data_IF_151939275201
#
_entry.id   IF_151939275201
#
_cell.length_a   1.000
_cell.length_b   1.000
_cell.length_c   1.000
_cell.angle_alpha   90.00
_cell.angle_beta   90.00
_cell.angle_gamma   90.00
#
_symmetry.space_group_name_H-M   'P 1'
#
loop_
_entity.id
_entity.type
_entity.pdbx_description
1 polymer ?
#
# COMPACT_ATOMS: atom_id res chain seq x y z
N UNK A 1 6.07 22.29 -7.81
CA UNK A 1 7.08 22.62 -7.01
C UNK A 1 8.56 22.83 -8.34
N UNK A 2 9.24 23.55 -8.43
CA UNK A 2 10.25 23.77 -9.18
C UNK A 2 11.65 23.19 -9.05
N UNK A 3 11.81 21.40 -9.24
CA UNK A 3 13.15 20.86 -8.86
C UNK A 3 14.32 21.14 -9.74
N UNK A 4 15.22 21.81 -8.56
CA UNK A 4 16.39 22.39 -9.37
C UNK A 4 17.28 21.05 -9.83
N UNK A 5 17.42 20.13 -8.98
CA UNK A 5 17.26 18.92 -9.18
C UNK A 5 17.46 17.88 -9.91
N UNK A 6 18.27 17.56 -11.06
CA UNK A 6 17.34 15.96 -12.39
C UNK A 6 17.95 15.01 -11.41
N UNK A 7 19.32 13.98 -11.38
CA UNK A 7 19.22 12.90 -10.86
C UNK A 7 19.84 12.87 -9.27
N UNK A 8 18.89 12.31 -7.88
CA UNK A 8 19.69 12.07 -6.97
C UNK A 8 20.26 10.53 -6.95
N UNK A 9 21.46 10.11 -6.57
CA UNK A 9 22.14 9.25 -6.48
C UNK A 9 22.10 8.30 -5.16
N UNK A 10 21.46 7.15 -5.00
CA UNK A 10 21.50 6.16 -3.59
C UNK A 10 22.10 5.07 -3.80
N UNK A 11 22.82 4.53 -3.42
CA UNK A 11 24.36 3.26 -3.74
C UNK A 11 24.92 3.11 -2.17
N UNK A 12 25.18 2.21 -2.07
CA UNK A 12 26.07 0.90 -0.77
C UNK A 12 27.58 1.35 -0.87
N UNK A 13 28.59 1.30 -0.08
CA UNK A 13 29.35 1.95 0.14
C UNK A 13 30.42 0.89 -1.07
N UNK A 14 29.90 -0.15 -1.38
CA UNK A 14 30.70 -1.28 -2.06
C UNK A 14 30.19 -0.81 -3.32
N UNK A 15 29.17 -0.17 -3.29
CA UNK A 15 28.79 0.33 -5.08
C UNK A 15 29.19 1.15 -5.46
N UNK A 16 30.21 2.28 -4.79
CA UNK A 16 30.94 3.22 -5.35
C UNK A 16 31.73 3.09 -6.23
N UNK A 17 32.21 2.44 -6.81
CA UNK A 17 32.78 2.57 -8.14
C UNK A 17 31.77 2.58 -9.47
N UNK A 18 30.46 2.01 -9.41
CA UNK A 18 29.47 2.38 -10.18
C UNK A 18 28.91 3.65 -10.16
N UNK A 19 28.58 3.82 -8.67
CA UNK A 19 27.91 5.23 -8.26
C UNK A 19 29.03 6.11 -9.04
N UNK A 20 30.11 6.17 -8.89
CA UNK A 20 31.41 7.36 -9.63
C UNK A 20 31.03 7.48 -10.97
N UNK A 21 31.34 6.36 -11.87
CA UNK A 21 31.16 6.07 -13.06
C UNK A 21 29.70 6.48 -13.41
N UNK A 22 28.39 6.43 -13.07
CA UNK A 22 27.17 6.98 -13.41
C UNK A 22 27.14 8.66 -13.19
N UNK A 23 27.86 8.67 -11.99
CA UNK A 23 27.81 10.17 -11.91
C UNK A 23 28.20 11.27 -12.93
N UNK A 24 29.75 10.28 -13.34
CA UNK A 24 30.27 11.21 -14.18
C UNK A 24 29.55 11.00 -15.54
N UNK A 25 29.28 9.94 -15.93
CA UNK A 25 28.44 9.84 -17.46
C UNK A 25 26.99 10.83 -17.55
N UNK A 26 26.21 11.22 -16.19
CA UNK A 26 25.74 11.83 -16.05
C UNK A 26 25.73 12.96 -16.34
N UNK A 27 26.57 13.68 -15.48
CA UNK A 27 26.97 14.74 -15.41
C UNK A 27 27.76 15.57 -16.71
N UNK A 28 28.64 14.32 -17.28
CA UNK A 28 28.85 14.68 -19.08
C UNK A 28 27.81 14.98 -19.70
N UNK A 29 26.46 14.66 -19.46
CA UNK A 29 25.58 14.89 -20.08
C UNK A 29 24.60 16.06 -19.44
N UNK A 30 25.36 16.76 -18.74
CA UNK A 30 24.50 18.18 -18.56
C UNK A 30 23.13 17.99 -17.63
N UNK A 31 23.09 17.25 -16.96
CA UNK A 31 22.21 16.45 -15.54
C UNK A 31 23.03 17.11 -14.67
N UNK A 32 22.35 17.78 -14.08
CA UNK A 32 22.84 17.84 -12.47
C UNK A 32 22.29 16.53 -11.53
N UNK A 33 23.51 16.43 -10.80
CA UNK A 33 23.73 15.42 -10.07
C UNK A 33 23.79 15.42 -8.43
N UNK A 34 22.99 14.81 -7.30
CA UNK A 34 23.97 14.64 -6.08
C UNK A 34 23.96 13.57 -5.60
N UNK A 35 24.94 13.33 -4.95
CA UNK A 35 25.54 12.43 -4.69
C UNK A 35 25.84 12.42 -3.09
N UNK A 36 25.80 11.36 -2.50
CA UNK A 36 26.54 11.26 -0.85
C UNK A 36 27.84 10.69 -0.95
N UNK A 37 28.81 11.25 -0.48
CA UNK A 37 28.68 12.15 0.73
C UNK A 37 29.52 13.36 -0.06
N UNK A 38 29.59 13.35 -1.51
CA UNK A 38 30.03 14.77 -2.24
C UNK A 38 29.49 16.25 -1.87
N UNK A 39 28.02 16.37 -1.68
CA UNK A 39 27.15 16.90 -1.68
C UNK A 39 26.13 17.30 -0.63
N UNK A 40 26.98 16.27 0.41
CA UNK A 40 26.13 17.30 1.69
C UNK A 40 26.87 18.23 2.45
N UNK A 41 25.95 18.99 2.67
CA UNK A 41 26.51 20.93 3.24
C UNK A 41 27.19 20.46 5.08
N UNK A 42 27.95 20.92 4.81
CA UNK A 42 28.87 21.12 6.19
C UNK A 42 27.66 22.06 6.91
N UNK A 43 27.51 21.09 8.35
CA UNK A 43 26.99 21.02 9.46
C UNK A 43 25.44 20.72 9.42
N UNK A 44 25.23 20.20 7.89
CA UNK A 44 23.69 19.01 8.20
C UNK A 44 23.95 17.92 8.13
N UNK A 45 22.79 17.22 9.09
CA UNK A 45 23.00 15.35 9.29
C UNK A 45 22.54 15.08 8.22
N UNK A 46 23.39 13.96 7.94
CA UNK A 46 23.53 13.14 6.73
C UNK A 46 21.70 12.32 6.15
N UNK A 47 20.99 12.18 6.97
CA UNK A 47 19.61 11.44 7.29
C UNK A 47 19.08 12.63 6.69
N UNK A 48 19.09 14.11 7.08
CA UNK A 48 17.93 15.35 6.93
C UNK A 48 18.48 15.32 5.23
N UNK A 49 20.18 15.07 4.51
CA UNK A 49 20.71 15.68 3.58
C UNK A 49 20.04 14.90 2.63
N UNK A 50 19.82 13.37 2.54
CA UNK A 50 19.18 12.48 2.01
C UNK A 50 17.62 12.94 1.37
N UNK A 51 16.97 13.26 2.22
CA UNK A 51 15.77 13.20 2.31
C UNK A 51 15.42 15.27 2.02
N UNK A 52 15.95 16.02 2.17
CA UNK A 52 16.50 17.26 1.40
C UNK A 52 16.60 16.73 0.37
N UNK A 53 17.33 16.34 -0.60
CA UNK A 53 17.39 15.57 -1.73
C UNK A 53 16.37 15.40 -2.71
N UNK A 54 15.96 14.05 -1.83
CA UNK A 54 14.86 13.05 -2.51
C UNK A 54 13.36 14.60 -2.97
N UNK A 55 13.08 15.39 -1.92
CA UNK A 55 12.19 16.47 -2.46
C UNK A 55 12.85 17.45 -3.14
N UNK A 56 13.76 17.61 -3.41
CA UNK A 56 14.61 18.68 -4.71
C UNK A 56 14.82 17.83 -5.76
N UNK A 57 15.11 16.55 -5.91
CA UNK A 57 15.70 15.82 -7.24
C UNK A 57 13.80 15.40 -8.10
N UNK A 58 14.22 15.34 -9.02
CA UNK A 58 13.32 15.08 -10.21
C UNK A 58 13.33 13.61 -10.13
N UNK A 59 14.70 13.05 -10.63
CA UNK A 59 14.55 11.67 -10.10
C UNK A 59 15.62 10.93 -9.35
N UNK A 60 14.86 9.74 -8.81
CA UNK A 60 15.67 9.23 -7.60
C UNK A 60 16.35 7.37 -8.03
N UNK A 61 17.55 7.82 -8.65
CA UNK A 61 18.44 6.35 -9.56
C UNK A 61 18.61 5.90 -7.55
N UNK A 62 18.39 4.61 -7.85
CA UNK A 62 18.55 3.76 -6.80
C UNK A 62 19.66 2.43 -7.28
N UNK A 63 21.24 2.62 -6.83
CA UNK A 63 21.88 0.68 -6.74
C UNK A 63 21.89 0.12 -5.96
N UNK A 64 20.75 -1.16 -6.53
CA UNK A 64 20.40 -2.10 -6.59
C UNK A 64 21.51 -3.49 -6.09
N UNK A 65 21.80 -3.64 -4.80
CA UNK A 65 22.51 -5.08 -4.55
C UNK A 65 21.67 -5.88 -3.61
N UNK A 66 22.32 -7.04 -3.52
CA UNK A 66 21.71 -7.62 -2.18
C UNK A 66 21.80 -7.37 -0.54
N UNK A 67 23.01 -6.49 -0.80
CA UNK A 67 22.71 -5.63 0.57
C UNK A 67 22.23 -4.38 0.37
N UNK A 68 22.04 -4.09 -0.48
CA UNK A 68 21.28 -2.43 -0.43
C UNK A 68 19.85 -2.65 0.06
N UNK A 69 19.35 -3.78 -0.63
CA UNK A 69 17.87 -4.08 -0.39
C UNK A 69 17.36 -4.48 1.23
N UNK A 70 18.47 -4.98 1.76
CA UNK A 70 18.13 -5.30 3.46
C UNK A 70 18.84 -4.19 4.24
N UNK A 71 19.21 -2.94 3.74
CA UNK A 71 19.07 -1.66 4.83
C UNK A 71 17.77 -1.36 4.71
N UNK A 72 17.35 -0.84 6.46
CA UNK A 72 16.57 -0.17 6.97
C UNK A 72 16.24 1.05 5.92
N UNK A 73 17.37 2.01 6.20
CA UNK A 73 17.58 3.32 5.42
C UNK A 73 17.09 3.52 4.31
N UNK A 74 17.21 2.46 3.01
CA UNK A 74 16.90 2.60 1.57
C UNK A 74 15.71 2.41 1.55
N UNK A 75 14.50 1.26 2.55
CA UNK A 75 13.76 1.14 2.12
C UNK A 75 12.35 2.66 2.27
N UNK A 76 13.60 3.24 3.36
CA UNK A 76 12.49 4.30 4.34
C UNK A 76 12.72 5.58 3.16
N UNK A 77 13.75 5.50 2.54
CA UNK A 77 14.24 6.17 1.11
C UNK A 77 13.21 6.22 0.22
N UNK A 78 13.42 4.87 -0.06
CA UNK A 78 12.35 4.78 -1.46
C UNK A 78 10.57 4.78 -1.24
N UNK A 79 10.42 4.65 0.14
CA UNK A 79 8.76 4.97 0.63
C UNK A 79 8.73 6.17 0.34
N UNK A 80 9.81 6.91 1.00
CA UNK A 80 9.60 8.60 0.83
C UNK A 80 9.46 9.41 -0.57
N UNK A 81 10.50 8.62 -1.44
CA UNK A 81 10.33 9.03 -3.03
C UNK A 81 9.28 8.82 -3.45
N UNK A 82 8.47 7.43 -3.33
CA UNK A 82 7.10 7.10 -3.63
C UNK A 82 6.10 7.92 -3.09
N UNK A 83 5.97 8.22 -2.15
CA UNK A 83 5.42 9.30 -1.35
C UNK A 83 5.28 10.45 -2.03
N UNK A 84 6.40 11.42 -2.60
CA UNK A 84 6.47 11.95 -2.91
C UNK A 84 6.59 12.29 -4.92
N UNK A 85 6.37 10.66 -5.27
CA UNK A 85 5.82 10.71 -6.81
C UNK A 85 6.68 11.31 -7.56
N UNK A 86 8.27 10.91 -6.72
CA UNK A 86 9.69 10.93 -8.05
C UNK A 86 9.60 9.46 -8.90
N UNK A 87 10.16 10.19 -9.69
CA UNK A 87 10.43 9.42 -10.75
C UNK A 87 11.82 8.10 -10.12
N UNK A 88 11.60 7.07 -10.07
CA UNK A 88 12.28 6.50 -9.19
C UNK A 88 13.43 5.56 -10.29
N UNK A 89 14.47 5.22 -10.35
CA UNK A 89 15.33 4.25 -11.43
C UNK A 89 15.76 3.17 -10.36
N UNK A 90 15.61 1.69 -10.75
CA UNK A 90 16.15 0.63 -9.45
C UNK A 90 17.66 0.58 -10.73
N UNK A 91 19.06 0.60 -10.45
CA UNK A 91 19.89 -0.04 -11.47
C UNK A 91 20.37 -1.06 -10.69
N UNK A 92 20.17 -1.96 -11.35
CA UNK A 92 20.57 -3.67 -10.64
C UNK A 92 22.11 -4.26 -11.28
N UNK A 93 22.35 -3.95 -10.03
CA UNK A 93 24.41 -4.59 -10.40
C UNK A 93 24.50 -5.88 -10.08
N UNK A 94 23.55 -6.67 -10.07
CA UNK A 94 23.68 -8.05 -9.64
C UNK A 94 21.92 -8.52 -9.61
N UNK A 95 22.17 -9.87 -10.32
CA UNK A 95 20.81 -10.17 -10.62
C UNK A 95 20.24 -10.67 -9.24
N UNK A 96 18.96 -9.82 -9.02
CA UNK A 96 17.81 -9.50 -7.90
C UNK A 96 16.54 -10.29 -7.93
N UNK A 97 16.12 -10.65 -7.34
CA UNK A 97 14.12 -10.23 -7.43
C UNK A 97 13.91 -9.62 -6.54
N UNK A 98 13.56 -8.23 -6.91
CA UNK A 98 12.62 -7.40 -6.08
C UNK A 98 11.90 -7.80 -4.92
N UNK A 99 11.82 -7.52 -3.75
CA UNK A 99 10.75 -7.69 -3.04
C UNK A 99 9.49 -7.78 -3.45
N UNK A 100 8.47 -8.42 -3.08
CA UNK A 100 6.81 -8.37 -3.86
C UNK A 100 6.43 -6.83 -3.90
N UNK A 101 6.52 -6.06 -2.25
CA UNK A 101 6.19 -4.86 -2.76
C UNK A 101 6.61 -4.50 -3.68
N UNK A 102 7.81 -3.87 -4.16
CA UNK A 102 7.96 -2.97 -5.20
C UNK A 102 7.50 -3.94 -6.49
N UNK A 103 7.43 -5.24 -6.23
CA UNK A 103 6.93 -5.77 -7.68
C UNK A 103 5.16 -5.55 -8.03
N UNK A 104 4.43 -5.00 -6.74
CA UNK A 104 3.26 -4.67 -7.10
C UNK A 104 2.98 -2.94 -8.00
N UNK A 105 4.25 -2.55 -7.81
CA UNK A 105 4.61 -1.00 -7.83
C UNK A 105 5.59 -0.62 -9.18
N UNK A 106 5.71 -1.50 -10.12
CA UNK A 106 6.32 -1.74 -11.30
C UNK A 106 5.70 -0.71 -12.11
N UNK A 107 5.00 0.41 -12.12
CA UNK A 107 4.31 0.99 -13.39
C UNK A 107 5.31 2.62 -12.81
N UNK A 108 5.79 3.11 -11.63
CA UNK A 108 6.50 4.05 -10.38
C UNK A 108 7.80 4.14 -10.63
N UNK A 109 8.63 2.92 -11.54
CA UNK A 109 10.00 2.80 -11.44
C UNK A 109 10.26 2.01 -12.80
N UNK A 110 11.29 2.39 -13.20
CA UNK A 110 12.10 1.60 -14.60
C UNK A 110 13.14 1.23 -13.92
N UNK A 111 13.14 -0.16 -14.27
CA UNK A 111 14.51 -1.09 -13.83
C UNK A 111 15.44 -1.42 -15.10
N UNK A 112 16.67 -0.82 -14.65
CA UNK A 112 17.89 -1.09 -15.38
C UNK A 112 18.80 -2.13 -15.17
N UNK A 113 19.06 -3.29 -16.18
CA UNK A 113 20.03 -4.26 -15.89
C UNK A 113 21.17 -4.02 -16.13
N UNK A 114 21.97 -3.78 -15.09
CA UNK A 114 23.60 -3.11 -15.14
C UNK A 114 24.80 -4.27 -15.17
N UNK A 115 24.13 -6.14 -15.21
CA UNK A 115 24.93 -7.23 -14.92
C UNK A 115 24.92 -7.54 -16.04
N UNK A 116 25.77 -8.72 -16.39
CA UNK A 116 25.46 -9.48 -17.85
C UNK A 116 25.50 -8.51 -19.45
N UNK A 117 25.76 -7.24 -19.48
CA UNK A 117 25.17 -6.14 -20.21
C UNK A 117 26.82 -5.44 -20.72
N UNK A 118 27.44 -4.72 -21.81
CA UNK A 118 28.22 -4.19 -22.13
C UNK A 118 27.94 -2.69 -21.45
N UNK A 119 28.70 -1.88 -20.90
CA UNK A 119 28.49 -0.13 -20.53
C UNK A 119 28.09 0.28 -21.11
N UNK A 120 28.13 0.48 -22.32
CA UNK A 120 27.96 1.07 -23.44
C UNK A 120 25.87 1.50 -23.44
N UNK A 121 25.78 -0.30 -23.87
CA UNK A 121 24.05 -0.16 -23.90
C UNK A 121 23.71 0.22 -22.59
N UNK A 122 23.88 -0.38 -21.14
CA UNK A 122 23.33 0.38 -19.92
C UNK A 122 23.11 1.51 -19.94
N UNK A 123 24.36 2.12 -20.32
CA UNK A 123 24.52 3.65 -20.27
C UNK A 123 23.16 4.36 -21.35
N UNK A 124 23.14 4.04 -22.30
CA UNK A 124 22.16 4.53 -23.29
C UNK A 124 20.72 4.00 -22.75
N UNK A 125 20.93 2.79 -22.36
CA UNK A 125 19.18 2.60 -22.07
C UNK A 125 18.68 3.70 -20.69
N UNK A 126 19.82 3.96 -19.87
CA UNK A 126 19.69 4.95 -18.36
C UNK A 126 19.75 6.30 -18.96
N UNK A 127 20.01 6.93 -20.54
CA UNK A 127 19.94 7.85 -20.98
C UNK A 127 18.58 8.20 -21.61
N UNK A 128 18.07 7.47 -22.16
CA UNK A 128 17.16 7.39 -22.82
C UNK A 128 15.74 6.74 -21.87
N UNK A 129 16.43 6.46 -20.28
CA UNK A 129 15.16 6.14 -19.22
C UNK A 129 14.90 7.79 -19.04
N UNK A 130 15.95 8.79 -18.82
CA UNK A 130 15.67 10.05 -18.18
C UNK A 130 15.47 11.23 -19.29
N UNK A 131 15.41 10.98 -20.41
CA UNK A 131 15.13 11.69 -21.43
C UNK A 131 13.49 11.46 -21.81
N UNK A 132 13.16 10.12 -21.96
CA UNK A 132 11.93 9.73 -21.76
C UNK A 132 10.84 10.55 -20.63
N UNK A 133 11.92 10.13 -19.16
CA UNK A 133 10.87 10.85 -18.17
C UNK A 133 10.61 12.82 -18.45
N UNK A 134 11.75 13.12 -18.78
CA UNK A 134 11.67 14.87 -19.28
C UNK A 134 11.02 15.09 -20.15
N UNK A 135 10.49 14.49 -21.37
CA UNK A 135 9.10 14.86 -22.29
C UNK A 135 8.26 14.45 -21.63
N UNK A 136 8.04 13.14 -20.93
CA UNK A 136 6.72 13.08 -19.97
C UNK A 136 6.27 13.58 -19.13
N UNK A 137 7.26 14.08 -18.70
CA UNK A 137 7.51 15.22 -17.09
C UNK A 137 6.78 16.67 -18.11
N UNK A 138 7.52 17.58 -19.09
CA UNK A 138 7.21 18.37 -19.66
C UNK A 138 5.95 18.27 -20.21
N UNK A 139 5.33 17.00 -21.09
CA UNK A 139 4.03 16.78 -21.52
C UNK A 139 2.90 16.32 -20.37
N UNK A 140 3.18 16.74 -19.13
CA UNK A 140 2.29 16.46 -17.82
C UNK A 140 1.31 14.53 -18.21
N UNK A 141 2.02 13.85 -18.90
CA UNK A 141 1.59 12.55 -18.98
C UNK A 141 1.90 11.55 -18.02
N UNK A 142 3.37 11.97 -16.77
CA UNK A 142 3.15 11.50 -15.53
C UNK A 142 2.50 12.10 -14.99
N UNK A 143 1.70 12.22 -13.86
CA UNK A 143 0.52 12.76 -12.88
C UNK A 143 1.78 13.94 -12.89
N UNK A 144 1.23 15.20 -12.89
CA UNK A 144 2.06 16.30 -12.68
C UNK A 144 1.65 16.31 -11.14
N UNK A 145 2.60 15.95 -9.81
CA UNK A 145 2.28 16.26 -8.64
C UNK A 145 0.94 16.11 -8.53
N UNK A 146 0.30 15.53 -8.54
CA UNK A 146 -1.50 15.43 -8.27
C UNK A 146 -1.46 15.88 -7.11
N UNK A 147 -2.50 16.75 -6.58
CA UNK A 147 -3.08 16.94 -5.02
C UNK A 147 -3.30 15.56 -4.73
N UNK A 148 -2.79 14.30 -4.70
CA UNK A 148 -3.10 13.58 -3.90
C UNK A 148 -3.37 14.29 -2.79
N UNK A 149 -4.34 14.76 -1.89
CA UNK A 149 -5.39 15.05 -0.97
C UNK A 149 -4.11 14.08 -0.24
N UNK A 150 -3.30 14.76 1.26
CA UNK A 150 -3.04 13.95 1.79
C UNK A 150 -4.21 12.74 2.47
N UNK A 151 -5.38 13.33 2.57
CA UNK A 151 -6.12 12.58 3.40
C UNK A 151 -6.41 11.25 3.00
N UNK A 152 -6.67 11.11 1.41
CA UNK A 152 -6.86 9.85 0.46
C UNK A 152 -6.17 8.69 0.59
N UNK A 153 -5.00 8.46 1.29
CA UNK A 153 -4.27 6.94 1.87
C UNK A 153 -3.63 5.88 2.83
N UNK A 154 -4.23 7.01 4.01
CA UNK A 154 -4.51 6.87 5.38
C UNK A 154 -5.03 5.39 5.60
N UNK A 155 -6.06 5.05 5.02
CA UNK A 155 -6.85 3.77 5.05
C UNK A 155 -6.51 2.84 4.43
N UNK A 156 -5.58 3.00 3.21
CA UNK A 156 -4.66 1.84 2.37
C UNK A 156 -3.18 1.50 3.18
N UNK A 157 -2.74 2.47 3.58
CA UNK A 157 -1.32 2.28 4.16
C UNK A 157 -1.65 1.55 5.65
N UNK A 158 -2.96 2.51 6.37
CA UNK A 158 -2.91 1.26 7.21
C UNK A 158 -3.44 -0.04 6.95
N UNK A 159 -3.93 -0.42 6.17
CA UNK A 159 -4.19 -1.91 5.07
C UNK A 159 -3.11 -2.52 4.85
N UNK A 160 -2.31 -1.91 4.41
CA UNK A 160 -0.68 -2.98 4.00
C UNK A 160 -0.08 -3.23 5.09
N UNK A 161 0.08 -2.12 6.30
CA UNK A 161 0.52 -2.27 6.96
C UNK A 161 -0.25 -3.22 8.48
N UNK A 162 -1.33 -3.31 8.37
CA UNK A 162 -1.78 -4.31 8.89
C UNK A 162 -2.21 -5.91 8.29
N UNK A 163 -1.96 -5.96 7.06
CA UNK A 163 -1.45 -7.25 6.79
C UNK A 163 -0.33 -7.84 6.92
N UNK A 164 1.02 -6.79 6.69
CA UNK A 164 2.12 -7.08 6.95
C UNK A 164 2.84 -6.89 8.90
N UNK A 165 1.32 -7.39 9.51
CA UNK A 165 0.74 -7.58 10.76
C UNK A 165 2.00 -6.49 11.82
N UNK A 166 2.24 -5.26 10.90
CA UNK A 166 2.87 -3.96 11.59
C UNK A 166 1.60 -3.19 12.43
N UNK A 167 0.94 -3.63 13.24
CA UNK A 167 0.11 -3.38 13.68
C UNK A 167 0.29 -1.59 14.60
N UNK A 168 1.46 -1.45 14.58
CA UNK A 168 1.83 0.14 15.78
C UNK A 168 1.12 1.18 14.75
N UNK A 169 2.10 0.88 13.43
CA UNK A 169 1.76 1.93 12.21
C UNK A 169 0.54 1.85 11.64
N UNK A 170 0.38 0.52 11.20
CA UNK A 170 -1.03 0.48 11.51
C UNK A 170 -2.33 0.87 11.92
N UNK A 171 -2.07 0.94 12.96
CA UNK A 171 -2.86 1.80 14.26
C UNK A 171 -2.74 3.23 14.14
N UNK A 172 -1.91 3.85 13.99
CA UNK A 172 -1.44 5.52 13.60
C UNK A 172 -1.75 5.65 12.32
N UNK A 173 -1.87 5.22 11.04
CA UNK A 173 -2.44 5.30 9.84
C UNK A 173 -4.10 5.61 10.18
N UNK A 174 -4.86 4.04 10.68
CA UNK A 174 -6.28 4.15 11.25
C UNK A 174 -6.50 5.07 11.87
N UNK A 175 -5.77 5.91 13.06
CA UNK A 175 -6.20 6.97 13.75
C UNK A 175 -6.14 8.16 12.70
N UNK A 176 -5.47 8.54 11.85
CA UNK A 176 -6.04 9.62 10.96
C UNK A 176 -6.41 9.49 9.98
N UNK A 177 -6.89 8.04 9.75
CA UNK A 177 -8.08 8.11 8.87
C UNK A 177 -9.48 7.83 9.19
N UNK A 178 -9.39 8.00 10.44
CA UNK A 178 -11.04 7.84 11.47
C UNK A 178 -10.98 8.79 11.79
N UNK A 179 -9.95 10.33 11.62
CA UNK A 179 -10.11 11.67 12.29
C UNK A 179 -10.31 12.32 10.64
N UNK A 180 -10.10 12.19 9.70
CA UNK A 180 -10.36 12.40 8.19
C UNK A 180 -12.08 11.76 8.35
N UNK A 181 -12.97 10.94 9.18
CA UNK A 181 -13.87 10.04 9.17
C UNK A 181 -14.54 9.28 8.13
N UNK A 182 -13.18 8.22 8.23
CA UNK A 182 -13.82 6.81 7.71
C UNK A 182 -13.89 5.86 8.66
N UNK A 183 -15.34 5.45 8.25
CA UNK A 183 -16.02 4.24 8.95
C UNK A 183 -15.09 3.09 9.39
N UNK A 184 -14.73 2.38 8.30
CA UNK A 184 -13.69 1.33 7.92
C UNK A 184 -12.17 1.58 8.99
N UNK A 185 -11.99 2.40 9.12
CA UNK A 185 -10.50 2.40 9.78
C UNK A 185 -11.11 2.47 11.03
N UNK A 186 -11.86 2.69 11.52
CA UNK A 186 -12.75 2.35 13.03
C UNK A 186 -12.65 0.81 13.05
N UNK A 187 -13.28 0.07 12.13
CA UNK A 187 -13.20 -1.08 11.92
C UNK A 187 -11.90 -2.05 12.34
N UNK A 188 -10.83 -1.28 11.50
CA UNK A 188 -9.68 -2.11 11.66
C UNK A 188 -8.69 -1.47 13.09
N UNK A 189 -9.30 -0.57 13.67
CA UNK A 189 -8.91 -0.11 14.99
C UNK A 189 -9.15 -1.05 15.82
N UNK A 190 -10.70 -1.57 15.59
CA UNK A 190 -11.42 -2.59 16.39
C UNK A 190 -10.50 -4.02 16.21
N UNK A 191 -10.20 -4.12 15.34
CA UNK A 191 -9.46 -5.33 15.11
C UNK A 191 -7.95 -5.92 15.68
N UNK A 192 -7.30 -4.26 15.96
CA UNK A 192 -6.09 -4.48 16.07
C UNK A 192 -6.30 -4.23 18.05
N UNK A 193 -7.23 -4.23 18.45
CA UNK A 193 -7.04 -3.55 19.71
C UNK A 193 -8.02 -5.08 19.58
N UNK A 194 -8.47 -6.29 19.12
CA UNK A 194 -8.93 -7.72 19.53
C UNK A 194 -7.93 -8.22 19.52
N UNK A 195 -6.49 -7.88 18.28
CA UNK A 195 -4.96 -8.47 18.65
C UNK A 195 -4.40 -8.64 19.57
N UNK A 196 -4.31 -7.22 19.92
CA UNK A 196 -3.33 -6.95 21.17
C UNK A 196 -3.60 -7.40 22.48
N UNK A 197 -5.53 -7.32 22.98
CA UNK A 197 -5.84 -7.74 24.37
C UNK A 197 -5.15 -8.77 24.82
N UNK A 198 -4.63 -9.54 23.71
CA UNK A 198 -3.14 -10.83 24.77
C UNK A 198 -2.33 -10.00 25.31
N UNK A 199 -1.59 -8.82 25.58
CA UNK A 199 -0.45 -8.28 25.64
C UNK A 199 -0.58 -7.16 26.63
N UNK A 200 -1.56 -5.92 26.45
CA UNK A 200 -1.12 -5.15 27.72
C UNK A 200 -2.52 -3.87 27.72
N UNK A 201 -2.75 -3.51 28.87
CA UNK A 201 -4.00 -2.75 29.80
C UNK A 201 -4.25 -1.47 29.19
N UNK A 202 -3.49 -0.73 28.07
CA UNK A 202 -4.31 0.56 27.69
C UNK A 202 -4.94 0.72 26.38
N UNK A 203 -5.97 -0.43 25.63
CA UNK A 203 -6.58 0.31 24.59
C UNK A 203 -7.75 0.47 24.91
N UNK A 204 -8.35 1.16 23.89
CA UNK A 204 -9.83 1.14 24.37
C UNK A 204 -10.64 -0.02 23.62
N UNK A 205 -11.72 0.03 24.02
CA UNK A 205 -12.47 -1.79 23.91
C UNK A 205 -12.50 -2.03 22.31
N UNK A 206 -12.66 -2.81 22.14
CA UNK A 206 -12.79 -2.71 20.46
C UNK A 206 -14.89 -2.42 20.26
N UNK A 207 -14.87 -2.45 20.74
CA UNK A 207 -16.28 -2.41 21.24
C UNK A 207 -16.37 -1.06 20.79
N UNK A 208 -16.09 0.02 21.30
CA UNK A 208 -16.09 1.56 21.32
C UNK A 208 -15.49 2.39 19.92
N UNK A 209 -14.76 0.93 19.54
CA UNK A 209 -14.45 1.29 17.81
C UNK A 209 -15.57 1.03 16.89
N UNK A 210 -16.39 -0.38 17.11
CA UNK A 210 -17.09 -0.29 15.91
C UNK A 210 -18.40 0.03 16.42
N UNK A 211 -18.58 0.62 17.80
CA UNK A 211 -19.81 1.54 17.62
C UNK A 211 -19.98 2.96 16.59
N UNK A 212 -18.53 3.22 17.43
CA UNK A 212 -17.93 4.93 16.03
C UNK A 212 -18.17 4.50 14.89
N UNK A 213 -17.76 3.02 13.84
CA UNK A 213 -18.25 3.01 12.70
C UNK A 213 -19.74 2.60 12.73
N UNK A 214 -20.21 2.42 13.36
CA UNK A 214 -21.94 1.97 13.52
C UNK A 214 -22.82 3.92 13.36
N UNK A 215 -22.22 5.02 13.99
CA UNK A 215 -22.81 5.58 14.11
C UNK A 215 -22.65 6.91 12.51
N UNK A 216 -21.41 6.41 12.33
CA UNK A 216 -21.08 6.47 11.13
C UNK A 216 -21.94 5.94 9.75
N UNK A 217 -22.76 5.11 9.94
CA UNK A 217 -23.78 4.55 8.72
C UNK A 217 -22.89 3.28 7.91
N UNK A 218 -21.72 3.26 8.75
CA UNK A 218 -21.17 1.65 7.88
C UNK A 218 -21.90 0.23 8.63
N UNK A 219 -21.76 -0.40 7.67
CA UNK A 219 -22.50 -2.08 8.32
C UNK A 219 -21.33 -2.89 8.51
N UNK A 220 -19.97 -2.12 8.47
CA UNK A 220 -18.86 -3.20 8.85
C UNK A 220 -18.86 -2.70 10.19
N UNK A 221 -19.27 -1.98 11.14
CA UNK A 221 -19.05 -1.91 12.81
C UNK A 221 -20.05 -2.84 13.64
N UNK A 222 -20.79 -2.87 12.66
CA UNK A 222 -21.70 -4.29 13.22
C UNK A 222 -21.46 -5.34 13.22
N UNK A 223 -20.19 -5.68 12.03
CA UNK A 223 -19.55 -6.77 11.89
C UNK A 223 -18.80 -7.11 12.75
N UNK A 224 -17.78 -5.95 13.24
CA UNK A 224 -17.44 -6.38 14.18
C UNK A 224 -17.73 -6.53 16.01
N UNK A 225 -18.85 -5.64 15.77
CA UNK A 225 -19.36 -6.25 17.00
C UNK A 225 -19.87 -7.68 17.16
N UNK A 226 -20.42 -8.00 16.26
CA UNK A 226 -20.77 -9.57 15.99
C UNK A 226 -19.75 -10.22 16.34
N UNK A 227 -18.43 -10.76 15.03
CA UNK A 227 -17.75 -10.98 15.92
C UNK A 227 -17.08 -10.92 16.96
N UNK A 228 -17.06 -9.91 17.59
CA UNK A 228 -16.73 -10.08 19.06
C UNK A 228 -17.36 -10.47 19.99
N UNK A 229 -18.74 -10.36 19.82
CA UNK A 229 -19.61 -11.44 20.82
C UNK A 229 -19.81 -12.82 20.67
N UNK A 230 -19.65 -13.09 19.35
CA UNK A 230 -19.61 -14.81 19.13
C UNK A 230 -18.52 -15.46 19.77
N UNK A 231 -17.54 -14.92 20.17
CA UNK A 231 -16.03 -15.61 20.33
C UNK A 231 -16.51 -15.95 22.26
N UNK A 232 -17.73 -15.24 22.69
CA UNK A 232 -17.30 -15.40 24.24
C UNK A 232 -18.87 -16.34 24.27
N UNK A 233 -19.58 -17.01 23.27
CA UNK A 233 -20.54 -18.23 23.57
C UNK A 233 -21.58 -17.92 24.50
N UNK A 234 -21.35 -17.16 25.50
CA UNK A 234 -22.48 -16.70 26.27
C UNK A 234 -23.57 -16.25 25.24
N UNK A 235 -22.57 -14.99 25.27
CA UNK A 235 -23.44 -13.72 24.15
C UNK A 235 -24.13 -14.45 22.39
N UNK A 236 -24.18 -15.65 22.10
CA UNK A 236 -24.63 -15.66 21.11
C UNK A 236 -25.83 -15.41 20.59
N UNK A 237 -27.05 -15.04 21.38
CA UNK A 237 -27.89 -15.05 21.20
C UNK A 237 -27.74 -13.16 20.60
N UNK A 238 -27.08 -12.20 21.29
CA UNK A 238 -27.19 -11.18 21.52
C UNK A 238 -26.52 -10.78 19.80
N UNK A 239 -25.34 -11.69 19.86
CA UNK A 239 -24.55 -11.51 18.53
C UNK A 239 -25.68 -12.24 17.57
N UNK A 240 -26.69 -12.80 17.54
CA UNK A 240 -27.14 -12.78 16.43
C UNK A 240 -28.39 -12.01 16.32
N UNK A 241 -28.46 -10.92 17.34
CA UNK A 241 -29.55 -9.91 16.84
C UNK A 241 -28.48 -8.79 16.26
N UNK A 242 -26.84 -8.55 16.48
CA UNK A 242 -26.40 -7.97 16.07
C UNK A 242 -26.25 -8.08 14.64
N UNK A 243 -26.17 -9.32 13.90
CA UNK A 243 -25.58 -9.86 12.99
C UNK A 243 -27.27 -9.61 11.82
N UNK A 244 -28.46 -10.04 12.25
CA UNK A 244 -29.92 -9.66 11.97
C UNK A 244 -29.85 -8.18 11.54
N UNK A 245 -29.58 -7.08 12.37
CA UNK A 245 -29.35 -5.79 12.01
C UNK A 245 -28.07 -5.01 10.82
N UNK A 246 -27.08 -6.19 11.03
CA UNK A 246 -26.07 -6.04 10.12
C UNK A 246 -26.77 -6.20 8.57
N UNK A 247 -27.47 -7.60 8.25
CA UNK A 247 -27.77 -8.27 6.84
C UNK A 247 -28.96 -7.05 6.91
N UNK A 248 -29.57 -6.34 7.58
CA UNK A 248 -30.64 -5.27 6.92
C UNK A 248 -29.95 -4.30 6.48
N UNK A 249 -28.81 -3.58 7.34
CA UNK A 249 -28.09 -2.39 6.92
C UNK A 249 -27.06 -3.11 5.18
N UNK A 250 -26.43 -4.12 5.67
CA UNK A 250 -25.95 -4.91 4.42
C UNK A 250 -26.77 -4.80 3.05
N UNK A 251 -28.12 -5.11 2.87
CA UNK A 251 -28.84 -5.64 2.25
C UNK A 251 -29.40 -4.34 1.20
N UNK A 252 -29.48 -3.06 2.18
CA UNK A 252 -29.28 -1.71 1.33
C UNK A 252 -29.14 -1.65 0.56
N UNK A 253 -27.28 -1.49 0.98
CA UNK A 253 -26.50 -0.96 -0.05
C UNK A 253 -25.92 -1.99 -0.69
N UNK A 254 -26.65 -3.46 -0.77
CA UNK A 254 -25.99 -4.63 -1.88
C UNK A 254 -27.00 -4.39 -3.17
N UNK A 255 -28.25 -3.73 -2.38
CA UNK A 255 -29.33 -3.34 -3.33
C UNK A 255 -28.93 -2.13 -4.59
N UNK A 256 -28.49 -1.44 -4.01
CA UNK A 256 -28.00 -0.04 -4.38
C UNK A 256 -26.44 0.10 -5.11
N UNK A 257 -26.25 -1.72 -5.32
CA UNK A 257 -25.33 -2.07 -6.20
C UNK A 257 -23.43 -2.02 -6.27
N UNK A 258 -23.79 -1.53 -4.05
CA UNK A 258 -22.31 -1.88 -3.50
C UNK A 258 -21.62 -2.92 -3.93
N UNK A 259 -20.54 -3.27 -4.26
CA UNK A 259 -19.90 -4.63 -4.81
C UNK A 259 -19.11 -5.07 -3.09
N UNK A 260 -18.94 -4.13 -2.45
CA UNK A 260 -18.38 -4.63 -1.43
C UNK A 260 -19.59 -5.29 -0.31
N UNK A 261 -20.55 -4.29 -0.01
CA UNK A 261 -21.47 -5.45 0.17
C UNK A 261 -22.17 -6.11 -0.36
N UNK A 262 -22.00 -6.70 -1.36
CA UNK A 262 -22.54 -7.68 -1.64
C UNK A 262 -21.58 -8.80 -1.75
N UNK A 263 -20.11 -8.90 -1.82
CA UNK A 263 -19.56 -9.75 -0.91
C UNK A 263 -19.81 -9.99 0.66
N UNK A 264 -20.03 -9.25 1.43
CA UNK A 264 -20.39 -9.06 3.22
C UNK A 264 -21.66 -9.97 2.91
N UNK A 265 -22.59 -9.36 1.95
CA UNK A 265 -24.12 -10.32 2.13
C UNK A 265 -23.84 -12.00 1.97
N UNK A 266 -22.97 -12.15 0.73
CA UNK A 266 -22.73 -13.38 0.40
C UNK A 266 -22.16 -14.31 1.82
N UNK A 267 -21.36 -13.70 2.05
CA UNK A 267 -21.07 -14.43 3.53
C UNK A 267 -21.62 -14.69 4.63
N UNK A 268 -22.89 -13.86 4.90
CA UNK A 268 -24.07 -14.12 5.44
C UNK A 268 -24.71 -15.05 5.74
N UNK A 269 -25.21 -15.06 4.04
CA UNK A 269 -25.73 -16.72 3.61
C UNK A 269 -25.12 -17.65 3.77
N UNK A 270 -24.04 -17.77 3.16
CA UNK A 270 -22.87 -18.72 3.49
C UNK A 270 -22.71 -19.69 4.81
N UNK A 271 -22.35 -18.91 6.16
CA UNK A 271 -22.24 -19.24 7.24
C UNK A 271 -23.45 -19.14 8.08
N UNK A 272 -24.87 -18.44 7.80
CA UNK A 272 -26.26 -18.40 8.53
C UNK A 272 -26.12 -17.43 9.51
N UNK A 273 -25.11 -16.78 9.08
CA UNK A 273 -25.14 -15.01 10.32
C UNK A 273 -26.13 -14.09 10.23
N UNK A 274 -26.92 -14.24 11.02
CA UNK A 274 -28.10 -13.48 10.83
C UNK A 274 -29.02 -13.90 10.14
N UNK A 275 -28.96 -14.84 8.97
CA UNK A 275 -29.98 -15.16 7.72
C UNK A 275 -29.72 -16.41 7.94
N UNK A 276 -30.72 -16.84 7.71
CA UNK A 276 -30.97 -18.82 7.05
C UNK A 276 -30.16 -19.02 5.89
N UNK A 277 -29.33 -20.11 6.54
CA UNK A 277 -27.99 -20.63 5.91
C UNK A 277 -28.40 -21.29 4.05
N UNK A 278 -28.46 -20.26 3.20
CA UNK A 278 -28.55 -20.50 2.06
C UNK A 278 -27.24 -20.18 0.64
N UNK A 279 -27.38 -21.54 -0.13
CA UNK A 279 -25.81 -21.60 -0.10
C UNK A 279 -26.20 -21.18 -1.97
N UNK A 280 -26.90 -21.22 -2.18
CA UNK A 280 -27.57 -20.67 -3.54
C UNK A 280 -27.78 -18.80 -3.55
N UNK A 281 -28.12 -18.44 -2.66
CA UNK A 281 -28.11 -16.72 -2.30
C UNK A 281 -26.46 -16.03 -2.15
N UNK A 282 -26.02 -16.57 -1.43
CA UNK A 282 -24.75 -16.63 -1.09
C UNK A 282 -24.28 -16.68 -2.56
N UNK A 283 -23.90 -17.49 -3.58
CA UNK A 283 -22.97 -17.52 -4.98
C UNK A 283 -23.73 -16.73 -5.80
N UNK A 284 -25.29 -16.17 -5.66
CA UNK A 284 -25.59 -15.17 -6.10
C UNK A 284 -25.14 -13.87 -6.29
N UNK A 285 -25.02 -13.56 -4.49
CA UNK A 285 -24.42 -12.30 -4.22
C UNK A 285 -23.11 -12.43 -4.20
N UNK A 286 -22.24 -13.26 -4.11
CA UNK A 286 -20.67 -13.47 -4.62
C UNK A 286 -20.63 -12.69 -6.04
N UNK A 287 -21.24 -13.00 -6.94
CA UNK A 287 -21.25 -13.20 -8.54
C UNK A 287 -21.53 -11.65 -8.61
N UNK A 288 -22.92 -10.91 -7.79
CA UNK A 288 -23.15 -9.78 -7.91
C UNK A 288 -21.65 -8.42 -7.75
N UNK A 289 -21.45 -8.96 -6.92
CA UNK A 289 -20.11 -8.52 -5.88
C UNK A 289 -18.90 -8.34 -7.01
N UNK A 290 -18.33 -8.95 -7.86
CA UNK A 290 -17.46 -9.33 -8.90
C UNK A 290 -18.28 -8.30 -9.94
N UNK A 291 -19.17 -8.67 -9.92
CA UNK A 291 -20.20 -7.66 -11.38
C UNK A 291 -19.49 -6.21 -11.16
N UNK A 292 -19.89 -5.55 -10.02
CA UNK A 292 -19.47 -4.31 -9.10
C UNK A 292 -18.53 -4.01 -8.66
N UNK A 293 -17.72 -4.53 -9.32
CA UNK A 293 -16.02 -4.26 -9.21
C UNK A 293 -15.47 -4.17 -8.05
N UNK A 294 -16.26 -4.87 -6.95
CA UNK A 294 -15.05 -6.40 -6.02
C UNK A 294 -14.71 -6.55 -6.73
N UNK A 295 -13.00 -6.84 -6.20
CA UNK A 295 -11.77 -7.57 -6.57
C UNK A 295 -11.51 -8.67 -5.25
N UNK A 296 -11.70 -9.80 -5.45
CA UNK A 296 -11.66 -11.08 -4.59
C UNK A 296 -10.24 -10.68 -3.86
N UNK A 297 -10.05 -10.46 -2.42
CA UNK A 297 -8.63 -10.49 -2.22
C UNK A 297 -8.33 -12.55 -2.36
N UNK A 298 -7.12 -12.31 -2.98
CA UNK A 298 -5.99 -13.49 -2.89
C UNK A 298 -6.96 -14.69 -3.52
N UNK A 299 -5.89 -15.89 -3.75
CA UNK A 299 -5.96 -17.24 -4.74
C UNK A 299 -6.93 -18.50 -3.83
N UNK A 300 -7.12 -18.20 -2.39
CA UNK A 300 -7.48 -19.41 -1.78
C UNK A 300 -9.28 -19.13 -1.55
N UNK A 301 -10.20 -17.88 -1.97
CA UNK A 301 -11.48 -17.67 -2.52
C UNK A 301 -11.55 -18.30 -3.94
N UNK A 302 -10.87 -17.80 -5.04
CA UNK A 302 -10.62 -18.26 -6.11
C UNK A 302 -10.52 -19.75 -6.16
N UNK A 303 -9.91 -20.65 -5.28
CA UNK A 303 -9.83 -22.21 -5.12
C UNK A 303 -11.29 -22.17 -4.69
N UNK A 304 -11.95 -21.81 -3.29
CA UNK A 304 -13.12 -22.51 -3.54
C UNK A 304 -14.46 -21.68 -4.13
N UNK A 305 -13.96 -21.35 -5.14
CA UNK A 305 -14.56 -20.73 -6.59
C UNK A 305 -14.85 -22.21 -7.80
N UNK A 306 -13.71 -22.47 -8.01
CA UNK A 306 -13.14 -23.40 -8.74
C UNK A 306 -13.82 -24.79 -8.12
N UNK A 307 -13.82 -24.69 -7.27
CA UNK A 307 -13.77 -26.33 -6.41
C UNK A 307 -15.24 -26.92 -6.38
N UNK A 308 -16.16 -25.33 -6.84
CA UNK A 308 -17.82 -25.57 -7.12
C UNK A 308 -17.97 -25.46 -7.96
N UNK A 309 -17.11 -25.79 -9.42
CA UNK A 309 -17.53 -26.14 -10.60
C UNK A 309 -17.51 -25.35 -11.79
N UNK A 310 -17.19 -24.33 -11.47
CA UNK A 310 -17.37 -23.48 -12.79
C UNK A 310 -16.06 -23.21 -13.64
N UNK A 311 -16.40 -23.75 -14.67
CA UNK A 311 -15.09 -23.56 -15.85
C UNK A 311 -15.30 -22.10 -16.47
N UNK A 312 -13.90 -21.34 -16.26
CA UNK A 312 -14.14 -20.42 -17.82
C UNK A 312 -13.90 -20.94 -18.76
#
# INVERSE_FOLDING_TARGET
>A
MNCTLDVLISYSNEDKATASKLLECLELNELVCWIAPRDIQPCKTWHNSIISSIQNANTYLVILSKRSIQRKEINEEIEKAISLKKYIIFFQVEKLELPYRLQTQQYLFTCIQGYDRPEEDVLSQLKNSLYLFRIKRDAGIFPPAREINEQADFLQNGKIDYLNRNFDRAYEYFIQAANAGSAEAFFYLGEICRKRECNQSILEKPIVFYKKAIDLKSAIGYWGLAELLDTKKETAKIAMQYYKQVSNAIAEKALDEDGYCCFLYSIMYKEGKGLDKDETLALWWLQRAIKFGYKLPEPSIKRSIITYGYRW
#
